data_IF_914404174388
#
_entry.id   IF_914404174388
#
_cell.length_a   1.000
_cell.length_b   1.000
_cell.length_c   1.000
_cell.angle_alpha   90.00
_cell.angle_beta   90.00
_cell.angle_gamma   90.00
#
_symmetry.space_group_name_H-M   'P 1'
#
loop_
_entity.id
_entity.type
_entity.pdbx_description
1 polymer ?
#
# COMPACT_ATOMS: atom_id res chain seq x y z
N UNK A 1 21.44 8.37 -7.96
CA UNK A 1 19.85 8.66 -8.65
C UNK A 1 19.51 7.05 -7.83
N UNK A 2 18.15 7.37 -7.40
CA UNK A 2 17.18 6.16 -7.10
C UNK A 2 17.19 5.69 -6.10
N UNK A 3 17.12 5.92 -5.06
CA UNK A 3 16.23 5.64 -3.26
C UNK A 3 14.87 5.33 -3.62
N UNK A 4 14.28 7.19 -4.05
CA UNK A 4 12.84 7.75 -4.28
C UNK A 4 11.87 6.59 -4.89
N UNK A 5 12.21 5.67 -6.22
CA UNK A 5 12.07 5.11 -6.68
C UNK A 5 11.41 3.76 -6.02
N UNK A 6 12.12 3.51 -5.26
CA UNK A 6 12.12 2.06 -4.35
C UNK A 6 11.31 2.21 -3.24
N UNK A 7 11.59 3.63 -3.03
CA UNK A 7 9.89 3.79 -1.80
C UNK A 7 8.35 3.54 -2.80
N UNK A 8 8.53 4.37 -3.53
CA UNK A 8 7.41 4.75 -4.47
C UNK A 8 7.14 3.11 -5.04
N UNK A 9 7.57 2.13 -5.36
CA UNK A 9 7.84 0.53 -5.46
C UNK A 9 7.22 0.04 -4.68
N UNK A 10 7.61 0.50 -3.28
CA UNK A 10 7.59 -0.54 -2.08
C UNK A 10 6.05 -0.49 -1.84
N UNK A 11 5.38 1.46 -1.37
CA UNK A 11 4.57 1.85 -1.04
C UNK A 11 3.09 1.50 -2.20
N UNK A 12 3.18 1.65 -3.80
CA UNK A 12 2.73 1.02 -4.42
C UNK A 12 2.70 -0.61 -4.09
N UNK A 13 3.29 -1.17 -4.11
CA UNK A 13 2.94 -2.59 -4.12
C UNK A 13 2.07 -3.02 -2.54
N UNK A 14 2.58 -2.68 -1.55
CA UNK A 14 1.71 -2.58 -0.68
C UNK A 14 0.44 -2.12 -0.48
N UNK A 15 -0.41 -1.51 -1.19
CA UNK A 15 -0.93 -0.53 -1.17
C UNK A 15 -1.83 -1.78 -2.11
N UNK A 16 -0.99 -1.86 -3.58
CA UNK A 16 -2.22 -2.62 -4.36
C UNK A 16 -2.36 -3.94 -3.53
N UNK A 17 -1.68 -4.83 -3.35
CA UNK A 17 -1.41 -5.85 -2.25
C UNK A 17 -2.63 -5.75 -1.52
N UNK A 18 -2.74 -5.02 -0.50
CA UNK A 18 -3.81 -4.10 0.47
C UNK A 18 -5.31 -4.64 -0.29
N UNK A 19 -5.83 -3.88 -0.89
CA UNK A 19 -6.42 -3.87 -1.98
C UNK A 19 -7.40 -5.15 -2.76
N UNK A 20 -6.06 -6.09 -3.25
CA UNK A 20 -6.03 -6.76 -4.40
C UNK A 20 -6.36 -8.10 -3.76
N UNK A 21 -5.17 -8.04 -1.97
CA UNK A 21 -4.78 -9.85 -1.48
C UNK A 21 -6.17 -9.79 0.00
N UNK A 22 -6.75 -9.01 -0.10
CA UNK A 22 -8.08 -8.98 1.18
C UNK A 22 -9.83 -9.28 0.63
N UNK A 23 -10.28 -8.93 -0.03
CA UNK A 23 -11.52 -8.94 -0.28
C UNK A 23 -11.52 -9.75 -1.97
N UNK A 24 -10.53 -9.12 -2.80
CA UNK A 24 -10.20 -10.09 -3.93
C UNK A 24 -10.36 -8.58 -5.14
N UNK A 25 -10.93 -7.81 -4.50
CA UNK A 25 -11.28 -6.45 -5.58
C UNK A 25 -11.12 -5.30 -5.68
N UNK A 26 -10.35 -4.55 -5.60
CA UNK A 26 -10.23 -3.11 -5.52
C UNK A 26 -11.67 -2.61 -6.39
N UNK A 27 -12.54 -1.60 -6.16
CA UNK A 27 -13.51 -0.98 -5.90
C UNK A 27 -12.88 0.20 -6.98
N UNK A 28 -13.78 0.92 -8.09
CA UNK A 28 -13.20 2.09 -8.29
C UNK A 28 -13.02 3.22 -7.25
N UNK A 29 -13.51 3.25 -6.29
CA UNK A 29 -13.29 4.24 -5.28
C UNK A 29 -12.17 3.91 -4.69
N UNK A 30 -11.95 2.23 -4.08
CA UNK A 30 -10.61 2.06 -3.33
C UNK A 30 -9.63 2.62 -4.62
N UNK A 31 -9.35 2.11 -5.76
CA UNK A 31 -8.49 2.53 -6.50
C UNK A 31 -8.18 4.11 -6.95
N UNK A 32 -9.40 4.77 -6.83
CA UNK A 32 -9.24 6.13 -6.78
C UNK A 32 -7.95 6.73 -5.68
N UNK A 33 -8.93 6.65 -4.20
CA UNK A 33 -8.38 6.80 -2.97
C UNK A 33 -6.83 6.49 -2.68
N UNK A 34 -6.57 5.10 -3.63
CA UNK A 34 -5.19 4.61 -3.31
C UNK A 34 -4.14 5.36 -4.43
N UNK A 35 -4.82 5.63 -5.35
CA UNK A 35 -3.80 6.69 -6.57
C UNK A 35 -3.83 8.20 -6.07
N UNK A 36 -4.86 8.57 -5.20
CA UNK A 36 -4.70 9.79 -4.26
C UNK A 36 -3.41 9.53 -3.58
N UNK A 37 -3.70 8.93 -2.73
CA UNK A 37 -3.05 8.68 -1.22
C UNK A 37 -1.17 8.27 -2.12
N UNK A 38 -1.23 7.62 -2.88
CA UNK A 38 0.05 7.29 -3.86
C UNK A 38 1.04 8.62 -3.87
N UNK A 39 -0.27 9.50 -4.55
CA UNK A 39 0.51 10.72 -5.33
C UNK A 39 0.61 11.68 -4.19
N UNK A 40 0.27 11.47 -3.02
CA UNK A 40 0.53 12.58 -1.64
C UNK A 40 1.57 12.08 -1.03
N UNK A 41 2.23 10.77 -1.23
CA UNK A 41 3.73 10.37 -0.64
C UNK A 41 4.57 10.59 -1.42
N UNK A 42 4.41 10.63 -2.72
CA UNK A 42 5.36 11.17 -3.70
C UNK A 42 5.11 12.20 -4.78
N UNK A 43 5.05 13.07 -4.15
CA UNK A 43 4.30 14.48 -4.78
C UNK A 43 5.75 15.49 -5.60
N UNK A 44 6.67 14.51 -5.99
CA UNK A 44 8.03 14.66 -7.17
C UNK A 44 6.94 13.78 -8.29
N UNK A 45 6.59 12.71 -8.43
CA UNK A 45 5.79 12.00 -9.68
C UNK A 45 4.76 13.08 -10.46
N UNK A 46 5.02 13.29 -11.85
CA UNK A 46 3.75 13.63 -12.10
C UNK A 46 2.80 12.56 -12.17
N UNK A 47 1.31 12.65 -12.86
CA UNK A 47 0.36 11.64 -13.18
C UNK A 47 0.61 10.82 -13.91
N UNK A 48 1.37 11.02 -15.25
CA UNK A 48 1.90 10.00 -15.82
C UNK A 48 2.87 8.93 -15.32
N UNK A 49 3.60 9.44 -14.68
CA UNK A 49 4.61 8.52 -13.81
C UNK A 49 4.10 7.88 -12.96
N UNK A 50 2.66 8.31 -12.03
CA UNK A 50 2.08 7.67 -11.05
C UNK A 50 1.59 6.47 -11.67
N UNK A 51 1.14 6.74 -12.49
CA UNK A 51 -0.15 5.92 -13.26
C UNK A 51 1.06 4.03 -13.78
N UNK A 52 2.03 5.01 -14.19
CA UNK A 52 3.25 4.23 -15.02
C UNK A 52 4.25 2.75 -14.01
N UNK A 53 3.94 3.56 -12.57
CA UNK A 53 4.57 2.86 -11.21
C UNK A 53 2.97 2.21 -11.25
N UNK A 54 1.51 2.51 -10.78
CA UNK A 54 0.75 1.78 -10.41
C UNK A 54 0.68 -0.01 -11.45
N UNK A 55 0.92 0.77 -12.55
CA UNK A 55 0.30 -0.66 -13.86
C UNK A 55 1.76 -1.06 -13.69
N UNK A 56 3.10 -0.81 -13.33
CA UNK A 56 3.97 -1.89 -13.11
C UNK A 56 3.71 -2.71 -12.21
N UNK A 57 3.49 -2.33 -10.89
CA UNK A 57 3.01 -2.88 -9.59
C UNK A 57 2.13 -3.58 -9.45
N UNK A 58 1.08 -3.18 -10.40
CA UNK A 58 -0.29 -4.26 -10.57
C UNK A 58 0.21 -5.73 -11.62
N UNK A 59 0.90 -5.24 -12.76
CA UNK A 59 1.58 -6.47 -13.16
C UNK A 59 2.74 -7.41 -12.55
N UNK A 60 3.61 -6.61 -11.51
CA UNK A 60 4.17 -7.39 -10.43
C UNK A 60 3.29 -8.40 -9.91
N UNK A 61 2.47 -7.55 -9.14
CA UNK A 61 1.47 -8.82 -8.04
C UNK A 61 0.73 -9.27 -9.15
N UNK A 62 0.61 -9.43 -10.00
CA UNK A 62 -0.45 -10.52 -11.16
C UNK A 62 0.62 -11.35 -11.26
N UNK A 63 2.55 -11.51 -11.32
CA UNK A 63 3.06 -12.12 -11.56
C UNK A 63 3.52 -13.07 -9.96
N UNK A 64 3.27 -12.60 -9.06
CA UNK A 64 3.27 -13.26 -7.55
C UNK A 64 2.43 -14.43 -7.50
N UNK A 65 2.55 -15.82 -7.24
CA UNK A 65 2.16 -16.91 -7.40
C UNK A 65 0.72 -17.02 -6.78
N UNK A 66 1.07 -17.38 -4.79
CA UNK A 66 -0.57 -17.80 -4.43
C UNK A 66 -0.65 -16.04 -3.46
N UNK A 67 -1.74 -16.25 -3.06
CA UNK A 67 -2.09 -15.21 -2.44
C UNK A 67 -1.42 -14.68 -0.83
N UNK A 68 -0.96 -15.85 -0.27
CA UNK A 68 -0.05 -15.56 0.92
C UNK A 68 1.47 -15.08 0.33
N UNK A 69 1.94 -15.34 -0.68
CA UNK A 69 3.16 -14.91 -1.28
C UNK A 69 3.14 -13.48 -1.93
N UNK A 70 1.34 -13.20 -2.26
CA UNK A 70 1.13 -11.73 -2.58
C UNK A 70 2.07 -11.01 -0.79
N UNK A 71 0.72 -11.52 -0.07
CA UNK A 71 1.10 -10.92 0.90
C UNK A 71 2.40 -10.85 1.99
N UNK A 72 3.30 -12.09 1.94
CA UNK A 72 4.36 -12.04 2.08
C UNK A 72 5.32 -10.91 1.78
N UNK A 73 5.18 -10.93 0.22
CA UNK A 73 5.93 -9.90 -0.45
C UNK A 73 5.45 -8.52 0.25
N UNK A 74 4.25 -8.27 0.36
CA UNK A 74 3.71 -6.41 0.83
C UNK A 74 4.61 -6.46 2.27
N UNK A 75 4.49 -7.66 3.48
CA UNK A 75 4.95 -7.67 4.45
C UNK A 75 6.56 -7.43 4.35
N UNK A 76 7.03 -7.90 3.18
CA UNK A 76 8.84 -7.35 3.09
C UNK A 76 8.54 -5.87 2.94
N UNK A 77 7.96 -5.71 2.06
CA UNK A 77 8.12 -4.01 1.63
C UNK A 77 7.75 -3.01 2.62
N UNK A 78 7.03 -3.09 3.54
CA UNK A 78 6.84 -2.80 4.33
C UNK A 78 7.75 -2.52 5.67
N UNK A 79 8.62 -3.84 5.55
CA UNK A 79 9.73 -3.63 6.52
C UNK A 79 10.85 -2.74 5.73
N UNK A 80 10.82 -2.78 4.47
CA UNK A 80 11.92 -2.01 3.78
C UNK A 80 11.46 -0.36 4.14
N UNK A 81 10.04 -0.24 4.22
CA UNK A 81 9.56 1.31 4.34
C UNK A 81 9.86 1.69 6.03
N UNK A 82 9.85 1.03 6.81
CA UNK A 82 10.11 0.86 8.26
C UNK A 82 11.28 1.45 7.97
N UNK A 83 12.08 0.94 7.81
CA UNK A 83 13.72 1.24 7.94
C UNK A 83 14.25 2.53 7.16
N UNK A 84 13.21 2.91 5.95
CA UNK A 84 13.59 4.02 5.13
C UNK A 84 13.16 5.43 5.04
N UNK A 85 12.06 5.54 6.02
CA UNK A 85 11.39 6.51 6.27
C UNK A 85 10.70 6.42 7.58
N UNK A 86 10.81 7.64 8.42
CA UNK A 86 10.40 8.32 9.66
C UNK A 86 9.66 7.95 10.03
N UNK A 87 9.00 7.88 11.98
CA UNK A 87 7.76 7.18 11.91
C UNK A 87 6.66 7.95 11.63
N UNK A 88 6.60 9.66 11.57
CA UNK A 88 5.53 10.05 10.84
C UNK A 88 5.05 9.78 9.82
N UNK A 89 5.85 9.20 8.59
CA UNK A 89 5.54 8.45 7.44
C UNK A 89 5.31 7.35 7.62
N UNK A 90 5.43 6.13 8.44
CA UNK A 90 5.17 5.43 8.85
C UNK A 90 3.51 5.44 9.06
N UNK A 91 3.00 6.36 10.26
CA UNK A 91 1.99 6.34 10.48
C UNK A 91 1.05 6.51 9.43
N UNK A 92 1.59 7.68 8.64
CA UNK A 92 0.93 8.66 7.68
C UNK A 92 0.28 7.05 6.77
N UNK A 93 1.25 6.16 6.14
CA UNK A 93 1.20 4.40 5.66
C UNK A 93 -0.26 3.61 6.06
N UNK A 94 -0.31 4.05 7.54
CA UNK A 94 -1.23 3.22 8.14
C UNK A 94 -2.59 4.26 8.12
N UNK A 95 -2.72 5.02 7.88
CA UNK A 95 -3.75 5.90 7.87
C UNK A 95 -4.20 6.21 6.65
N UNK A 96 -3.07 5.91 6.10
CA UNK A 96 -4.09 5.69 3.88
C UNK A 96 -4.28 4.23 3.78
N UNK A 97 -3.88 3.33 4.35
CA UNK A 97 -4.42 1.62 4.33
C UNK A 97 -5.65 1.63 4.77
N UNK A 98 -6.06 2.59 5.63
CA UNK A 98 -7.25 2.84 6.54
C UNK A 98 -8.19 3.22 5.74
N UNK A 99 -7.96 4.41 5.40
CA UNK A 99 -8.53 5.34 4.03
C UNK A 99 -9.30 4.87 3.13
N UNK A 100 -7.79 3.62 2.40
CA UNK A 100 -8.55 3.14 1.20
C UNK A 100 -9.62 2.13 2.01
N UNK A 101 -9.36 1.15 2.94
CA UNK A 101 -10.59 0.47 3.52
C UNK A 101 -11.72 0.81 3.45
N UNK A 102 -11.76 1.92 4.03
CA UNK A 102 -12.73 2.73 4.33
C UNK A 102 -13.56 3.58 2.85
N UNK A 103 -13.27 3.86 1.90
CA UNK A 103 -13.70 4.47 0.50
C UNK A 103 -14.79 3.60 0.22
N UNK A 104 -15.20 2.67 0.36
CA UNK A 104 -16.37 1.99 -0.50
C UNK A 104 -17.62 2.44 0.68
N UNK A 105 -17.06 2.28 1.99
CA UNK A 105 -18.12 2.22 3.42
C UNK A 105 -18.06 1.05 4.04
N UNK A 106 -17.39 0.01 3.49
CA UNK A 106 -17.53 -1.13 4.51
C UNK A 106 -16.11 -1.92 4.61
N UNK A 107 -15.49 -1.97 5.85
CA UNK A 107 -14.25 -2.59 6.36
C UNK A 107 -14.24 -4.00 6.62
N UNK A 108 -13.67 -4.81 6.07
CA UNK A 108 -13.82 -6.38 6.16
C UNK A 108 -12.94 -6.73 7.33
N UNK A 109 -12.79 -7.85 7.69
CA UNK A 109 -12.20 -8.37 8.80
C UNK A 109 -10.92 -8.45 8.59
N UNK A 110 -10.61 -8.78 7.28
CA UNK A 110 -9.25 -9.30 6.40
C UNK A 110 -8.61 -8.04 6.14
N UNK A 111 -8.55 -7.18 5.96
CA UNK A 111 -8.33 -5.64 5.94
C UNK A 111 -8.22 -5.18 7.37
N UNK A 112 -8.88 -5.51 8.00
CA UNK A 112 -8.73 -5.05 10.11
C UNK A 112 -7.15 -6.05 9.93
N UNK A 113 -6.82 -7.22 9.57
CA UNK A 113 -6.24 -7.94 9.78
C UNK A 113 -4.59 -7.48 9.17
N UNK A 114 -4.79 -7.07 7.98
CA UNK A 114 -3.92 -6.62 6.60
C UNK A 114 -3.43 -5.14 7.65
N UNK A 115 -4.24 -4.45 7.82
CA UNK A 115 -3.56 -2.79 8.57
C UNK A 115 -2.88 -3.46 9.60
N UNK A 116 -3.84 -3.87 10.54
CA UNK A 116 -2.85 -4.54 12.16
C UNK A 116 -2.03 -5.39 12.04
N UNK A 117 -1.55 -6.25 10.99
CA UNK A 117 -0.08 -6.84 10.70
C UNK A 117 0.88 -5.93 10.41
N UNK A 118 0.45 -4.97 9.36
CA UNK A 118 1.38 -3.66 8.59
C UNK A 118 1.74 -2.64 9.57
N UNK A 119 0.89 -2.34 10.36
CA UNK A 119 1.15 -1.44 11.64
C UNK A 119 2.10 -2.25 12.62
N UNK A 120 2.00 -3.34 13.03
CA UNK A 120 3.27 -4.48 13.48
C UNK A 120 4.34 -4.05 12.95
N UNK A 121 4.41 -4.71 11.73
CA UNK A 121 5.80 -4.17 10.85
C UNK A 121 6.45 -3.39 10.73
N UNK A 122 5.37 -2.31 10.55
CA UNK A 122 6.05 -0.60 10.87
C UNK A 122 6.72 0.16 12.23
N UNK A 123 6.46 -0.97 13.25
CA UNK A 123 6.38 -0.41 14.76
C UNK A 123 5.71 0.74 15.17
N UNK A 124 4.44 1.18 14.49
CA UNK A 124 3.48 2.32 14.46
C UNK A 124 2.09 1.67 15.29
N UNK A 125 1.13 2.48 15.64
CA UNK A 125 -0.33 2.48 16.34
C UNK A 125 -1.08 2.21 15.10
N UNK A 126 -1.97 1.45 15.70
CA UNK A 126 -3.66 1.15 15.13
C UNK A 126 -4.11 2.50 14.99
N UNK A 127 -4.63 3.13 14.03
CA UNK A 127 -5.58 4.59 13.85
C UNK A 127 -6.83 4.14 15.21
N UNK A 128 -6.61 5.56 15.47
CA UNK A 128 -7.73 5.07 16.61
C UNK A 128 -9.49 5.82 16.05
#
# INVERSE_FOLDING_TARGET
MSNDNSLVDALAFLYVTFGQATDGTLTADEMRTLAEKLGKRAPELSLEQLGQVLRSTVTAYKGVGSREEKIERAQQHAAVLRDSVDEGMRQAIINDLSAIAAADGEVSDQEQAFIARTAQTLGVALPS
#
